data_IF_598790771649
#
_entry.id   IF_598790771649
#
_cell.length_a   1.000
_cell.length_b   1.000
_cell.length_c   1.000
_cell.angle_alpha   90.00
_cell.angle_beta   90.00
_cell.angle_gamma   90.00
#
_symmetry.space_group_name_H-M   'P 1'
#
loop_
_entity.id
_entity.type
_entity.pdbx_description
1 polymer ?
#
# COMPACT_ATOMS: atom_id res chain seq x y z
N UNK A 1 -12.91 5.08 -20.05
CA UNK A 1 -12.98 4.43 -18.49
C UNK A 1 -13.78 3.75 -18.50
N UNK A 2 -15.03 3.55 -19.33
CA UNK A 2 -16.15 3.04 -18.15
C UNK A 2 -15.99 1.04 -18.93
N UNK A 3 -15.60 1.36 -19.96
CA UNK A 3 -14.80 -0.16 -20.95
C UNK A 3 -13.91 -1.21 -19.53
N UNK A 4 -13.00 -0.37 -19.50
CA UNK A 4 -11.77 -0.91 -18.58
C UNK A 4 -12.48 -1.10 -17.22
N UNK A 5 -13.18 -0.01 -16.51
CA UNK A 5 -13.74 -0.37 -15.22
C UNK A 5 -14.55 -1.40 -15.44
N UNK A 6 -15.03 -2.28 -16.26
CA UNK A 6 -16.09 -3.59 -16.25
C UNK A 6 -14.99 -4.34 -16.82
N UNK A 7 -13.99 -4.73 -16.37
CA UNK A 7 -12.68 -6.06 -16.95
C UNK A 7 -11.86 -5.68 -15.28
N UNK A 8 -11.94 -4.21 -14.95
CA UNK A 8 -11.09 -4.17 -13.45
C UNK A 8 -11.40 -5.78 -12.08
N UNK A 9 -11.03 -6.18 -11.50
CA UNK A 9 -11.18 -6.66 -10.51
C UNK A 9 -11.73 -5.99 -9.36
N UNK A 10 -13.11 -6.83 -9.15
CA UNK A 10 -14.34 -6.44 -8.45
C UNK A 10 -14.20 -5.92 -7.58
N UNK A 11 -14.17 -5.27 -6.44
CA UNK A 11 -14.26 -4.93 -4.99
C UNK A 11 -16.10 -5.03 -4.51
N UNK A 12 -16.28 -5.58 -3.51
CA UNK A 12 -17.71 -5.41 -2.61
C UNK A 12 -17.32 -4.12 -1.92
N UNK A 13 -16.62 -3.41 -1.60
CA UNK A 13 -16.36 -1.80 -0.76
C UNK A 13 -17.12 -0.50 -1.96
N UNK A 14 -17.65 0.15 -1.58
CA UNK A 14 -17.83 1.58 -2.27
C UNK A 14 -17.05 2.37 -2.01
N UNK A 15 -17.47 3.60 -2.97
CA UNK A 15 -16.31 4.69 -2.82
C UNK A 15 -16.71 5.46 -1.53
N UNK A 16 -17.38 5.24 -0.87
CA UNK A 16 -17.88 6.34 0.53
C UNK A 16 -16.91 5.37 1.89
N UNK A 17 -16.70 4.13 1.74
CA UNK A 17 -15.78 3.01 2.21
C UNK A 17 -14.46 3.90 1.92
N UNK A 18 -13.57 3.82 0.87
CA UNK A 18 -12.82 4.13 1.02
C UNK A 18 -12.61 6.00 0.87
N UNK A 19 -13.68 6.78 1.00
CA UNK A 19 -13.80 8.18 1.15
C UNK A 19 -13.05 8.42 2.85
N UNK A 20 -13.79 7.01 3.72
CA UNK A 20 -13.32 6.75 4.72
C UNK A 20 -11.94 7.01 5.00
N UNK A 21 -11.48 5.57 4.58
CA UNK A 21 -10.32 4.67 4.62
C UNK A 21 -9.60 6.20 4.30
N UNK A 22 -9.38 6.90 3.41
CA UNK A 22 -8.67 8.29 2.74
C UNK A 22 -8.23 9.20 3.50
N UNK A 23 -10.03 9.46 4.74
CA UNK A 23 -9.53 10.38 5.55
C UNK A 23 -8.79 9.86 7.25
N UNK A 24 -8.98 8.76 7.03
CA UNK A 24 -8.18 8.02 7.96
C UNK A 24 -7.02 7.81 8.10
N UNK A 25 -6.39 7.56 6.93
CA UNK A 25 -4.51 7.81 6.21
C UNK A 25 -4.49 8.73 6.13
N UNK A 26 -5.00 10.09 6.38
CA UNK A 26 -4.95 11.81 6.00
C UNK A 26 -3.92 12.14 7.31
N UNK A 27 -2.90 11.36 7.89
CA UNK A 27 -1.54 11.59 8.75
C UNK A 27 -0.14 11.46 8.76
N UNK A 28 0.24 11.75 8.75
CA UNK A 28 1.56 11.78 8.98
C UNK A 28 2.11 10.76 10.03
N UNK A 29 3.60 9.77 8.67
CA UNK A 29 3.41 8.75 10.08
C UNK A 29 4.61 9.36 10.55
N UNK A 30 5.32 10.56 10.94
CA UNK A 30 6.06 10.77 12.15
C UNK A 30 5.44 12.77 12.44
N UNK A 31 6.37 13.33 12.73
CA UNK A 31 6.29 14.85 12.87
C UNK A 31 7.22 15.18 11.59
N UNK A 32 6.42 16.29 10.94
CA UNK A 32 6.96 16.57 9.85
C UNK A 32 7.09 16.03 8.37
N UNK A 33 8.03 16.33 8.07
CA UNK A 33 7.96 15.61 5.99
C UNK A 33 8.98 14.26 6.42
N UNK A 34 8.98 13.01 6.50
CA UNK A 34 9.32 11.93 6.32
C UNK A 34 10.47 11.69 5.13
N UNK A 35 9.80 12.09 4.45
CA UNK A 35 10.92 12.70 2.62
C UNK A 35 12.08 13.03 2.98
N UNK A 36 12.56 14.39 3.81
CA UNK A 36 13.58 15.03 4.28
C UNK A 36 14.79 13.75 4.66
N UNK A 37 13.93 13.10 5.19
CA UNK A 37 14.79 11.46 5.69
C UNK A 37 15.53 10.99 4.29
N UNK A 38 14.76 11.30 3.62
CA UNK A 38 15.73 10.03 2.41
C UNK A 38 15.94 10.91 0.91
N UNK A 39 15.61 12.03 0.73
CA UNK A 39 15.13 12.92 -0.34
C UNK A 39 14.22 12.61 -1.26
N UNK A 40 12.96 11.77 -0.49
CA UNK A 40 11.54 11.65 -1.11
C UNK A 40 11.72 10.61 -1.70
N UNK A 41 12.89 9.90 -1.95
CA UNK A 41 13.37 8.23 -2.60
C UNK A 41 11.95 7.44 -2.88
N UNK A 42 11.25 7.24 -1.77
CA UNK A 42 10.17 6.19 -1.75
C UNK A 42 8.44 7.14 -2.39
N UNK A 43 8.76 8.43 -2.65
CA UNK A 43 7.81 9.38 -3.35
C UNK A 43 8.22 9.55 -4.77
N UNK A 44 9.42 9.16 -4.96
CA UNK A 44 9.90 9.15 -6.20
C UNK A 44 9.73 8.01 -7.18
N UNK A 45 10.22 7.79 -8.54
CA UNK A 45 10.30 6.91 -9.54
C UNK A 45 11.94 6.51 -9.11
N UNK A 46 12.19 6.08 -7.84
CA UNK A 46 13.89 5.63 -7.40
C UNK A 46 14.15 4.18 -8.30
N UNK A 47 13.15 3.43 -9.22
CA UNK A 47 13.52 2.75 -10.22
C UNK A 47 12.55 2.85 -11.18
N UNK A 48 13.20 2.27 -12.32
CA UNK A 48 12.00 2.92 -13.77
C UNK A 48 10.85 1.40 -13.41
N UNK A 49 9.64 2.18 -13.27
CA UNK A 49 8.30 1.67 -13.82
C UNK A 49 7.76 1.39 -12.01
N UNK A 50 8.60 2.01 -11.24
CA UNK A 50 7.96 2.55 -9.68
C UNK A 50 6.90 2.58 -9.55
N UNK A 51 5.58 2.31 -8.99
CA UNK A 51 4.14 2.50 -8.40
C UNK A 51 3.53 2.17 -7.90
N UNK A 52 2.17 2.09 -7.55
CA UNK A 52 1.41 1.39 -7.13
C UNK A 52 -0.01 0.39 -7.75
N UNK A 53 0.06 -0.75 -7.22
CA UNK A 53 -1.26 -1.32 -7.68
C UNK A 53 -2.16 -0.69 -6.62
N UNK A 54 -3.15 -0.23 -7.48
CA UNK A 54 -4.90 0.29 -6.96
C UNK A 54 -5.34 -0.89 -5.96
N UNK A 55 -5.91 -0.81 -4.95
CA UNK A 55 -6.48 -1.92 -4.17
C UNK A 55 -7.88 -1.89 -5.09
N UNK A 56 -8.48 -3.50 -5.39
CA UNK A 56 -10.12 -3.75 -6.32
C UNK A 56 -11.02 -2.33 -5.24
N UNK A 57 -11.35 -1.37 -6.09
CA UNK A 57 -12.31 -0.76 -6.20
C UNK A 57 -11.85 0.60 -5.69
N UNK A 58 -10.22 0.96 -5.73
CA UNK A 58 -9.81 2.04 -4.86
C UNK A 58 -9.69 3.13 -6.30
N UNK A 59 -10.03 2.43 -7.45
CA UNK A 59 -9.85 3.80 -8.50
C UNK A 59 -11.16 4.15 -8.76
N UNK A 60 -12.02 4.24 -7.43
CA UNK A 60 -12.94 5.25 -7.43
C UNK A 60 -12.52 6.47 -6.92
N UNK A 61 -11.59 6.57 -6.24
CA UNK A 61 -11.47 7.67 -5.52
C UNK A 61 -10.43 8.56 -6.65
N UNK A 62 -10.42 8.17 -8.12
CA UNK A 62 -9.33 8.67 -8.93
C UNK A 62 -10.65 9.10 -10.12
N UNK A 63 -10.42 10.55 -10.70
CA UNK A 63 -11.07 11.05 -12.11
C UNK A 63 -10.44 10.13 -13.32
N UNK A 64 -9.33 9.59 -13.04
CA UNK A 64 -8.48 9.56 -14.63
C UNK A 64 -8.10 10.34 -14.72
N UNK A 65 -8.19 11.41 -14.82
CA UNK A 65 -7.52 12.63 -15.55
C UNK A 65 -6.47 13.19 -14.33
N UNK A 66 -5.75 13.01 -13.76
CA UNK A 66 -4.81 13.33 -12.81
C UNK A 66 -3.72 13.28 -13.27
N UNK A 67 -2.69 14.53 -13.76
CA UNK A 67 -1.73 15.05 -14.65
C UNK A 67 -0.74 14.51 -14.16
N UNK A 68 -0.66 14.21 -12.70
CA UNK A 68 0.61 13.91 -11.93
C UNK A 68 0.42 12.01 -11.41
N UNK A 69 -0.24 11.09 -12.82
CA UNK A 69 -0.50 9.86 -12.37
C UNK A 69 -0.40 9.81 -14.41
N UNK A 70 -0.27 8.43 -14.31
CA UNK A 70 0.24 7.39 -15.79
C UNK A 70 -0.11 6.14 -15.02
N UNK A 71 -1.55 5.90 -15.88
CA UNK A 71 -2.32 4.49 -15.28
C UNK A 71 -1.76 4.00 -16.37
N UNK A 72 -1.78 2.46 -16.13
CA UNK A 72 -1.43 0.93 -16.91
C UNK A 72 -2.63 0.08 -16.27
N UNK A 73 -2.45 -1.69 -16.82
CA UNK A 73 -3.52 -2.26 -16.30
C UNK A 73 -2.72 -3.92 -16.71
N UNK A 74 -2.65 -4.03 -15.82
CA UNK A 74 -2.07 -5.42 -15.58
C UNK A 74 -3.26 -6.26 -15.17
N UNK A 75 -2.68 -7.96 -15.77
CA UNK A 75 -4.00 -9.09 -15.46
C UNK A 75 -3.81 -9.79 -14.14
N UNK A 76 -4.66 -9.95 -13.94
CA UNK A 76 -4.13 -10.23 -12.39
C UNK A 76 -3.56 -11.58 -12.80
N UNK A 77 -3.71 -12.74 -13.66
CA UNK A 77 -3.25 -13.92 -13.56
C UNK A 77 -1.77 -14.06 -14.13
N UNK A 78 -1.13 -12.78 -14.23
CA UNK A 78 0.22 -12.92 -14.98
C UNK A 78 1.70 -11.94 -14.05
N UNK A 79 0.33 -12.17 -13.03
CA UNK A 79 1.35 -10.78 -11.97
C UNK A 79 1.18 -11.89 -10.44
N UNK A 80 1.66 -11.37 -9.47
CA UNK A 80 2.12 -11.84 -8.18
C UNK A 80 0.98 -11.57 -7.39
N UNK A 81 -0.22 -11.74 -7.78
CA UNK A 81 -1.69 -11.76 -7.02
C UNK A 81 -1.94 -12.61 -6.79
N UNK A 82 -2.96 -12.33 -5.73
CA UNK A 82 -4.08 -13.33 -5.05
C UNK A 82 -5.01 -14.67 -6.36
N UNK A 83 -4.75 -16.00 -6.32
CA UNK A 83 -5.89 -16.71 -7.68
C UNK A 83 -7.05 -16.03 -7.55
N UNK A 84 -7.56 -15.51 -6.32
CA UNK A 84 -8.88 -15.20 -6.29
C UNK A 84 -9.44 -13.73 -7.19
N UNK A 85 -8.23 -13.11 -7.63
CA UNK A 85 -8.23 -11.78 -8.18
C UNK A 85 -8.90 -12.18 -10.03
N UNK A 86 -9.67 -11.98 -10.13
CA UNK A 86 -10.04 -12.39 -12.03
C UNK A 86 -10.18 -10.76 -12.57
N UNK A 87 -9.57 -10.83 -13.32
CA UNK A 87 -9.52 -9.21 -14.32
C UNK A 87 -8.04 -8.81 -14.33
N UNK A 88 -8.36 -7.28 -14.75
CA UNK A 88 -7.59 -6.22 -14.92
C UNK A 88 -7.14 -6.00 -13.47
N UNK A 89 -5.82 -5.79 -12.68
CA UNK A 89 -5.87 -4.82 -11.76
C UNK A 89 -5.39 -3.19 -12.60
N UNK A 90 -5.41 -2.45 -11.80
CA UNK A 90 -4.90 -0.85 -11.75
C UNK A 90 -3.59 -0.45 -11.39
N UNK A 91 -2.55 -0.14 -11.85
CA UNK A 91 -1.42 0.50 -11.39
C UNK A 91 -1.14 1.89 -12.47
N UNK A 92 -0.68 2.34 -11.22
CA UNK A 92 -0.91 3.93 -11.40
C UNK A 92 1.00 4.63 -10.72
N UNK A 93 1.74 4.96 -11.45
CA UNK A 93 2.93 5.65 -11.41
C UNK A 93 2.52 7.14 -11.22
N UNK A 94 3.49 7.59 -9.87
CA UNK A 94 3.49 9.31 -9.64
C UNK A 94 4.67 9.95 -10.28
N UNK A 95 4.17 10.91 -10.56
CA UNK A 95 5.83 11.83 -11.05
C UNK A 95 6.45 11.98 -10.05
N UNK A 96 6.25 12.36 -8.81
CA UNK A 96 7.34 12.34 -7.63
C UNK A 96 6.46 13.64 -7.22
N UNK A 97 5.52 14.66 -7.42
CA UNK A 97 4.99 15.59 -6.99
C UNK A 97 3.25 15.22 -6.67
N UNK A 98 2.37 14.08 -6.12
CA UNK A 98 1.65 13.77 -5.62
C UNK A 98 0.68 14.36 -4.83
N UNK A 99 -0.83 15.18 -4.95
CA UNK A 99 -1.39 15.67 -3.84
C UNK A 99 -1.01 14.90 -2.85
N UNK A 100 -0.78 15.11 -1.78
CA UNK A 100 -1.14 13.76 -0.43
C UNK A 100 -2.26 13.11 0.00
N UNK A 101 -3.31 14.44 0.01
CA UNK A 101 -4.77 13.51 -0.36
C UNK A 101 -5.35 12.70 -1.19
N UNK A 102 -4.65 12.92 -2.41
CA UNK A 102 -5.06 11.82 -3.27
C UNK A 102 -4.47 10.78 -3.23
N UNK A 103 -2.92 10.55 -2.69
CA UNK A 103 -2.12 9.01 -2.76
C UNK A 103 -3.16 7.78 -2.61
N UNK A 104 -2.74 7.09 -3.44
CA UNK A 104 -3.07 5.84 -3.31
C UNK A 104 -2.95 5.19 -1.78
N UNK A 105 -3.75 4.40 -1.47
CA UNK A 105 -4.01 3.77 0.14
C UNK A 105 -3.07 3.57 0.55
N UNK A 106 -2.03 2.48 -0.35
CA UNK A 106 -0.75 1.73 -0.33
C UNK A 106 0.62 3.04 0.24
N UNK A 107 0.33 3.99 -0.90
CA UNK A 107 1.60 5.22 -0.35
C UNK A 107 0.94 6.24 0.76
N UNK A 108 -0.02 6.04 1.36
CA UNK A 108 -0.79 6.56 3.17
C UNK A 108 -0.16 5.69 3.97
N UNK A 109 -0.48 4.44 3.71
CA UNK A 109 0.00 3.55 4.64
C UNK A 109 1.62 3.26 4.99
N UNK A 110 2.02 2.89 3.86
CA UNK A 110 3.68 2.89 4.02
C UNK A 110 4.23 3.99 5.46
N UNK A 111 5.18 3.91 5.90
CA UNK A 111 5.90 2.71 6.30
C UNK A 111 5.39 1.65 6.33
N UNK A 112 4.01 1.73 7.18
CA UNK A 112 3.42 0.03 7.53
C UNK A 112 2.74 -0.59 6.00
N UNK A 113 2.70 -1.94 6.28
CA UNK A 113 1.82 -3.15 5.59
C UNK A 113 0.79 -3.42 6.62
N UNK A 114 -0.39 -3.56 6.34
CA UNK A 114 -1.23 -4.67 7.19
C UNK A 114 -1.05 -6.04 7.15
N UNK A 115 -0.85 -6.55 8.31
CA UNK A 115 -0.58 -8.03 8.22
C UNK A 115 -1.80 -8.80 8.90
N UNK A 116 -1.72 -9.90 8.52
CA UNK A 116 -3.10 -11.11 9.05
C UNK A 116 -2.11 -12.33 9.39
N UNK A 117 -2.32 -12.62 10.65
CA UNK A 117 -1.53 -13.76 11.26
C UNK A 117 -2.09 -15.05 11.26
N UNK A 118 -1.01 -16.43 11.49
CA UNK A 118 -1.97 -17.39 11.08
C UNK A 118 -3.53 -17.46 11.66
N UNK A 119 -3.92 -17.03 12.97
CA UNK A 119 -4.92 -16.99 13.42
C UNK A 119 -6.19 -16.28 12.91
N UNK A 120 -5.87 -15.35 11.75
CA UNK A 120 -6.49 -14.62 11.63
C UNK A 120 -6.79 -13.26 11.93
N UNK A 121 -6.21 -12.47 12.43
CA UNK A 121 -5.91 -11.21 13.45
C UNK A 121 -5.03 -10.53 12.43
N UNK A 122 -5.55 -9.19 11.90
CA UNK A 122 -5.03 -8.37 11.49
C UNK A 122 -4.37 -7.17 12.44
N UNK A 123 -2.96 -6.67 12.67
CA UNK A 123 -2.21 -5.91 12.79
C UNK A 123 -1.46 -4.91 11.51
N UNK A 124 -0.58 -4.20 12.74
CA UNK A 124 0.16 -3.37 11.26
C UNK A 124 1.71 -3.90 11.95
N UNK A 125 2.29 -4.06 10.37
CA UNK A 125 3.99 -4.22 10.46
C UNK A 125 4.71 -3.26 9.97
N UNK A 126 5.72 -2.79 10.13
CA UNK A 126 7.04 -2.28 8.84
C UNK A 126 6.81 -3.37 7.92
N UNK A 127 6.75 -2.39 6.56
CA UNK A 127 6.85 -2.81 5.47
C UNK A 127 8.02 -2.75 4.95
N UNK A 128 8.88 -4.38 5.79
CA UNK A 128 10.28 -4.28 5.70
C UNK A 128 10.63 -5.25 4.03
N UNK A 129 9.52 -5.96 3.53
CA UNK A 129 9.35 -6.11 2.12
C UNK A 129 9.75 -5.13 0.83
N UNK A 130 9.45 -3.86 0.81
CA UNK A 130 9.82 -2.68 0.28
C UNK A 130 10.44 -1.57 0.52
N UNK A 131 10.44 -1.62 2.59
CA UNK A 131 11.11 -0.27 2.86
C UNK A 131 12.69 -0.35 3.39
N UNK A 132 13.21 -1.62 3.28
CA UNK A 132 14.30 -2.21 4.20
C UNK A 132 15.55 -1.23 3.40
N UNK A 133 15.27 -1.12 1.75
CA UNK A 133 16.52 -0.50 1.44
C UNK A 133 16.33 1.01 0.96
N UNK A 134 15.05 1.72 0.73
CA UNK A 134 14.77 3.01 1.07
C UNK A 134 13.86 4.09 1.91
N UNK A 135 13.72 3.69 2.87
CA UNK A 135 12.65 4.16 3.78
C UNK A 135 13.54 4.06 5.43
N UNK A 136 14.35 5.35 5.57
CA UNK A 136 14.93 5.32 7.07
C UNK A 136 14.11 4.75 8.02
N UNK A 137 12.41 4.93 8.23
CA UNK A 137 11.69 4.72 8.98
C UNK A 137 11.30 2.92 9.23
N UNK A 138 12.05 2.51 7.93
CA UNK A 138 11.87 0.80 8.45
C UNK A 138 13.11 0.62 8.65
N UNK A 139 13.86 0.84 8.31
CA UNK A 139 15.75 0.63 8.46
C UNK A 139 16.22 1.00 9.92
N UNK A 140 15.57 1.86 10.47
CA UNK A 140 15.99 2.21 11.78
C UNK A 140 15.33 3.20 12.47
N UNK A 141 13.89 1.46 12.83
CA UNK A 141 12.89 2.47 13.39
C UNK A 141 13.32 2.75 14.96
N UNK A 142 14.24 2.54 15.54
CA UNK A 142 14.65 3.12 16.87
C UNK A 142 14.64 4.56 16.91
N UNK A 143 15.50 5.15 15.67
CA UNK A 143 15.84 6.30 15.64
C UNK A 143 14.74 7.12 15.22
N UNK A 144 13.60 6.81 14.75
CA UNK A 144 12.36 7.54 13.44
C UNK A 144 11.08 6.39 14.16
N UNK A 145 10.89 6.64 15.41
CA UNK A 145 9.89 6.09 15.97
C UNK A 145 8.65 6.78 15.18
N UNK A 146 7.27 6.03 14.64
CA UNK A 146 6.03 6.10 14.07
C UNK A 146 5.09 6.49 15.45
N UNK A 147 4.31 7.56 14.68
CA UNK A 147 3.22 8.25 16.10
C UNK A 147 2.57 7.11 16.04
N UNK A 148 1.99 7.01 17.98
CA UNK A 148 1.06 5.84 17.40
C UNK A 148 -0.49 6.11 17.07
N UNK A 149 -0.77 7.49 16.75
CA UNK A 149 -2.02 7.66 15.91
C UNK A 149 -1.97 7.27 14.83
N UNK A 150 -0.55 7.20 14.10
CA UNK A 150 -0.90 6.62 12.45
C UNK A 150 -0.48 4.87 12.87
N UNK A 151 -0.40 4.33 13.49
CA UNK A 151 -0.70 2.64 13.98
C UNK A 151 -1.98 2.23 13.93
N UNK A 152 -2.67 3.58 15.08
CA UNK A 152 -4.27 2.85 15.36
C UNK A 152 -4.86 3.73 13.89
N UNK A 153 -4.74 4.54 13.33
CA UNK A 153 -5.40 5.39 12.41
C UNK A 153 -5.50 3.92 10.87
N UNK A 154 -4.17 3.76 10.68
CA UNK A 154 -3.74 2.78 9.39
C UNK A 154 -4.71 1.37 9.73
N UNK A 155 -4.69 0.46 10.96
CA UNK A 155 -5.41 -0.13 11.18
C UNK A 155 -7.08 0.09 11.11
N UNK A 156 -7.18 1.15 11.79
CA UNK A 156 -8.85 1.10 11.78
C UNK A 156 -8.92 1.44 10.10
N UNK A 157 -8.23 1.67 9.22
CA UNK A 157 -8.45 1.89 7.80
C UNK A 157 -8.44 0.38 6.99
N UNK A 158 -7.52 -0.35 7.62
CA UNK A 158 -7.16 -1.46 7.19
C UNK A 158 -8.36 -2.63 7.25
N UNK A 159 -8.70 -2.37 8.97
CA UNK A 159 -9.99 -2.72 9.11
C UNK A 159 -11.25 -2.70 8.56
N UNK A 160 -11.05 -1.55 8.09
CA UNK A 160 -12.20 -1.29 6.97
C UNK A 160 -12.18 -2.46 5.43
N UNK A 161 -10.75 -2.04 4.72
CA UNK A 161 -10.52 -2.66 3.75
C UNK A 161 -10.78 -4.32 3.36
N UNK A 162 -10.39 -4.97 4.88
CA UNK A 162 -10.38 -6.41 4.84
C UNK A 162 -11.46 -7.11 5.06
N UNK A 163 -12.58 -5.99 4.85
CA UNK A 163 -14.20 -6.71 4.71
C UNK A 163 -13.89 -7.15 3.37
N UNK A 164 -13.43 -6.59 2.50
CA UNK A 164 -13.59 -7.04 1.16
C UNK A 164 -12.56 -8.42 0.78
N UNK A 165 -13.08 -10.02 0.58
CA UNK A 165 -12.32 -10.94 0.80
C UNK A 165 -11.32 -11.02 -0.69
N UNK A 166 -11.18 -9.96 -1.55
CA UNK A 166 -10.07 -10.05 -2.63
C UNK A 166 -9.04 -9.43 -1.75
N UNK A 167 -9.66 -8.00 -1.51
CA UNK A 167 -8.04 -7.41 -0.37
C UNK A 167 -7.39 -8.39 0.76
N UNK A 168 -8.47 -8.86 1.19
CA UNK A 168 -8.01 -9.71 2.70
C UNK A 168 -7.41 -10.86 2.35
N UNK A 169 -7.37 -11.51 0.69
CA UNK A 169 -6.60 -12.42 0.71
C UNK A 169 -5.22 -12.03 0.49
N UNK A 170 -5.12 -10.89 -0.50
CA UNK A 170 -3.49 -10.05 -0.97
C UNK A 170 -3.04 -9.70 0.97
N UNK A 171 -3.69 -9.34 1.62
CA UNK A 171 -3.15 -9.10 2.78
C UNK A 171 -2.65 -10.17 3.27
N UNK A 172 -3.56 -11.25 3.26
CA UNK A 172 -2.64 -12.79 3.95
C UNK A 172 -1.36 -13.31 2.85
N UNK A 173 -1.75 -13.06 1.17
CA UNK A 173 -0.72 -13.61 0.82
C UNK A 173 0.90 -12.37 1.31
N UNK A 174 0.74 -11.29 1.05
CA UNK A 174 1.51 -10.24 1.26
C UNK A 174 1.85 -10.83 2.88
N UNK A 175 1.25 -11.03 3.70
CA UNK A 175 1.75 -12.03 4.64
C UNK A 175 2.65 -12.63 5.65
N UNK A 176 2.04 -13.30 4.41
CA UNK A 176 3.48 -14.80 4.10
C UNK A 176 4.51 -14.91 3.39
N UNK A 177 4.61 -13.39 2.67
CA UNK A 177 5.72 -13.33 2.06
C UNK A 177 6.66 -12.49 3.28
N UNK A 178 5.64 -11.55 3.78
CA UNK A 178 7.10 -11.11 5.04
C UNK A 178 7.07 -11.97 5.98
N UNK A 179 6.44 -13.32 6.57
CA UNK A 179 7.17 -14.14 7.24
C UNK A 179 8.50 -14.71 6.59
N UNK A 180 8.14 -15.46 5.44
CA UNK A 180 9.64 -16.25 4.69
C UNK A 180 10.56 -14.65 4.90
N UNK A 181 10.05 -13.73 4.35
CA UNK A 181 11.60 -12.77 4.69
C UNK A 181 11.93 -12.28 5.88
N UNK A 182 11.15 -11.78 7.06
CA UNK A 182 11.35 -12.08 8.15
C UNK A 182 12.15 -13.18 8.94
N UNK A 183 12.03 -14.54 8.17
CA UNK A 183 12.59 -15.36 8.62
C UNK A 183 14.06 -16.15 7.39
N UNK A 184 14.47 -15.15 7.06
CA UNK A 184 15.33 -15.15 6.23
C UNK A 184 16.59 -15.26 6.78
N UNK A 185 17.26 -16.17 6.43
CA UNK A 185 18.95 -16.54 7.06
C UNK A 185 19.95 -14.87 6.58
N UNK A 186 19.67 -14.09 5.79
CA UNK A 186 20.25 -13.31 5.22
C UNK A 186 19.86 -11.86 6.37
N UNK A 187 19.17 -12.20 6.77
CA UNK A 187 18.38 -10.84 7.70
C UNK A 187 19.55 -11.05 9.69
N UNK A 188 19.56 -12.24 9.54
CA UNK A 188 21.01 -12.39 10.37
C UNK A 188 22.31 -11.53 10.12
N UNK A 189 22.42 -11.73 8.71
CA UNK A 189 24.09 -10.85 8.43
C UNK A 189 23.83 -9.20 7.92
N UNK A 190 22.96 -8.55 8.39
CA UNK A 190 23.43 -6.73 8.74
C UNK A 190 22.43 -6.49 10.12
N UNK A 191 21.97 -7.75 11.37
CA UNK A 191 22.10 -7.22 12.48
C UNK A 191 23.42 -7.35 13.51
#
# INVERSE_FOLDING_TARGET
MGYIRRRLVRSTLCKEDFKRVYRLLDIPAIEGDCGALCGHRCCQEYEPGVGMYLLPGEELMFSGRERWLRWSYKSAKHHDFPESWKGLVAFVMCNGTCPREKRPVQCRTFPLMPYISPQGQLSMRLDTLTGSLICPLVSNPERHPLKEEFLERALEAWSILIRDPLIRDDVVQQSRKLDEDESAPWRGLFT
#
